data_IF_367307591865
#
_entry.id   IF_367307591865
#
_cell.length_a   1.000
_cell.length_b   1.000
_cell.length_c   1.000
_cell.angle_alpha   90.00
_cell.angle_beta   90.00
_cell.angle_gamma   90.00
#
_symmetry.space_group_name_H-M   'P 1'
#
loop_
_entity.id
_entity.type
_entity.pdbx_description
1 polymer ?
#
# COMPACT_ATOMS: atom_id res chain seq x y z
N UNK A 1 13.30 0.88 3.58
CA UNK A 1 14.37 0.97 5.14
C UNK A 1 13.20 2.40 5.84
N UNK A 2 13.44 3.16 6.84
CA UNK A 2 13.15 3.98 7.18
C UNK A 2 13.88 4.70 8.56
N UNK A 3 13.53 6.32 8.09
CA UNK A 3 14.03 6.50 9.39
C UNK A 3 12.76 7.86 9.89
N UNK A 4 12.92 8.17 10.88
CA UNK A 4 11.89 8.66 11.80
C UNK A 4 12.10 9.89 12.93
N UNK A 5 11.35 10.55 13.56
CA UNK A 5 11.92 11.35 14.80
C UNK A 5 11.08 11.37 15.80
N UNK A 6 11.07 11.26 17.12
CA UNK A 6 9.48 11.04 17.64
C UNK A 6 9.90 12.29 18.56
N UNK A 7 9.11 13.11 18.55
CA UNK A 7 8.70 14.59 19.09
C UNK A 7 7.71 14.27 20.24
N UNK A 8 8.27 14.48 21.81
CA UNK A 8 6.99 14.33 22.39
C UNK A 8 7.00 15.58 23.23
N UNK A 9 5.28 16.12 23.40
CA UNK A 9 5.11 17.38 24.34
C UNK A 9 3.71 17.29 25.07
N UNK A 10 3.93 16.96 25.97
CA UNK A 10 3.13 16.33 27.01
C UNK A 10 2.58 15.46 26.50
N UNK A 11 0.76 15.34 26.18
CA UNK A 11 0.58 14.27 25.73
C UNK A 11 0.01 14.03 23.98
N UNK A 12 0.77 14.96 23.52
CA UNK A 12 1.01 15.04 22.08
C UNK A 12 2.24 14.54 21.79
N UNK A 13 2.17 13.36 20.90
CA UNK A 13 3.41 12.98 20.13
C UNK A 13 3.35 13.42 18.35
N UNK A 14 4.48 13.94 18.10
CA UNK A 14 4.68 14.34 16.32
C UNK A 14 5.74 13.40 16.09
N UNK A 15 5.55 12.29 14.80
CA UNK A 15 6.53 11.84 14.08
C UNK A 15 6.53 11.52 12.58
N UNK A 16 7.47 12.95 12.37
CA UNK A 16 8.08 13.01 11.07
C UNK A 16 8.68 12.14 10.56
N UNK A 17 8.54 11.34 9.76
CA UNK A 17 9.11 9.99 8.87
C UNK A 17 9.62 10.38 7.82
N UNK A 18 10.25 9.53 7.10
CA UNK A 18 10.51 9.37 5.60
C UNK A 18 11.17 7.84 5.36
N UNK A 19 10.56 7.04 4.06
CA UNK A 19 10.82 5.66 3.82
C UNK A 19 11.65 5.86 2.78
N UNK A 20 11.85 4.63 2.13
CA UNK A 20 12.37 4.23 1.16
C UNK A 20 12.09 2.67 0.82
N UNK A 21 11.70 2.22 -0.47
CA UNK A 21 10.56 0.74 -0.52
C UNK A 21 11.47 0.38 -2.01
N UNK A 22 12.00 -0.64 -1.45
CA UNK A 22 12.02 -1.34 -2.83
C UNK A 22 11.44 -2.41 -3.01
N UNK A 23 10.64 -2.69 -4.77
CA UNK A 23 9.76 -3.95 -4.68
C UNK A 23 10.05 -3.95 -5.86
N UNK A 24 10.56 -5.53 -6.05
CA UNK A 24 10.91 -6.47 -7.02
C UNK A 24 9.64 -7.45 -7.84
N UNK A 25 8.62 -7.26 -8.36
CA UNK A 25 7.58 -8.31 -8.82
C UNK A 25 8.23 -8.68 -10.15
N UNK A 26 7.54 -10.51 -10.18
CA UNK A 26 7.84 -11.47 -11.56
C UNK A 26 7.10 -12.02 -11.56
N UNK A 27 5.91 -12.58 -12.75
CA UNK A 27 5.04 -13.09 -13.34
C UNK A 27 5.68 -13.76 -14.43
N UNK A 28 6.04 -15.07 -13.71
CA UNK A 28 6.03 -15.95 -14.91
C UNK A 28 4.95 -16.42 -16.18
N UNK A 29 5.87 -16.75 -17.16
CA UNK A 29 5.33 -17.00 -18.75
C UNK A 29 3.91 -17.99 -18.32
N UNK A 30 2.79 -17.82 -18.90
CA UNK A 30 1.78 -18.78 -18.71
C UNK A 30 0.76 -18.91 -20.23
N UNK A 31 -0.04 -20.01 -20.48
CA UNK A 31 -1.14 -20.07 -21.20
C UNK A 31 -2.33 -19.82 -21.13
N UNK A 32 -2.91 -19.11 -21.61
CA UNK A 32 -4.12 -18.75 -21.56
C UNK A 32 -5.19 -20.03 -22.04
N UNK A 33 -6.31 -20.16 -20.84
CA UNK A 33 -6.90 -21.72 -21.40
C UNK A 33 -8.38 -21.22 -21.82
N UNK A 34 -9.37 -22.13 -22.12
CA UNK A 34 -11.02 -21.74 -22.47
C UNK A 34 -11.30 -21.10 -23.40
N UNK A 35 -10.31 -20.20 -24.16
CA UNK A 35 -10.88 -19.69 -25.34
C UNK A 35 -10.68 -20.44 -27.20
N UNK A 36 -10.89 -21.31 -26.62
CA UNK A 36 -10.58 -22.75 -27.74
C UNK A 36 -9.69 -22.68 -28.94
N UNK A 37 -9.11 -21.28 -29.46
CA UNK A 37 -8.27 -21.24 -30.61
C UNK A 37 -7.39 -19.79 -30.38
N UNK A 38 -8.16 -19.25 -29.61
CA UNK A 38 -7.63 -17.25 -29.15
C UNK A 38 -6.59 -17.43 -27.87
N UNK A 39 -6.12 -18.66 -27.52
CA UNK A 39 -5.43 -18.95 -26.59
C UNK A 39 -4.21 -17.85 -26.20
N UNK A 40 -3.62 -17.67 -25.46
CA UNK A 40 -2.52 -16.16 -25.22
C UNK A 40 -1.51 -17.04 -24.98
N UNK A 41 -0.29 -17.46 -25.10
CA UNK A 41 1.09 -17.82 -24.44
C UNK A 41 0.97 -16.33 -24.32
N UNK A 42 1.65 -15.62 -22.94
CA UNK A 42 2.01 -14.16 -22.38
C UNK A 42 2.92 -14.41 -21.82
N UNK A 43 4.29 -13.50 -22.44
CA UNK A 43 5.73 -13.95 -22.16
C UNK A 43 5.64 -13.84 -20.49
N UNK A 44 6.81 -13.93 -19.66
CA UNK A 44 7.37 -13.68 -18.78
C UNK A 44 7.32 -11.80 -18.22
N UNK A 45 6.81 -11.29 -17.14
CA UNK A 45 6.74 -9.90 -16.82
C UNK A 45 7.60 -9.61 -15.51
N UNK A 46 8.37 -8.89 -15.82
CA UNK A 46 9.18 -8.35 -14.41
C UNK A 46 8.85 -6.71 -14.54
N UNK A 47 8.87 -6.40 -13.08
CA UNK A 47 8.21 -4.93 -12.70
C UNK A 47 9.32 -4.46 -11.57
N UNK A 48 9.83 -3.16 -11.58
CA UNK A 48 10.47 -2.63 -10.27
C UNK A 48 10.38 -1.63 -9.73
N UNK A 49 10.01 -1.12 -8.60
CA UNK A 49 9.33 -0.09 -8.04
C UNK A 49 10.19 0.14 -6.74
N UNK A 50 10.41 1.50 -6.79
CA UNK A 50 10.93 2.34 -5.70
C UNK A 50 10.59 3.45 -5.48
N UNK A 51 10.16 3.36 -4.03
CA UNK A 51 9.21 4.90 -3.92
C UNK A 51 9.73 5.53 -2.57
N UNK A 52 10.16 6.60 -2.57
CA UNK A 52 9.85 7.29 -1.27
C UNK A 52 8.90 7.80 -0.62
N UNK A 53 8.70 7.67 0.56
CA UNK A 53 7.93 7.75 1.36
C UNK A 53 8.26 9.07 2.30
N UNK A 54 7.42 10.57 1.98
CA UNK A 54 7.65 11.63 3.24
C UNK A 54 6.48 11.66 4.24
N UNK A 55 6.34 11.31 5.73
CA UNK A 55 4.88 11.25 6.12
C UNK A 55 5.08 11.85 7.72
N UNK A 56 3.78 12.03 7.97
CA UNK A 56 3.77 12.44 9.07
C UNK A 56 2.79 11.95 9.86
N UNK A 57 3.21 11.24 11.35
CA UNK A 57 1.75 10.75 12.31
C UNK A 57 1.81 11.69 13.53
N UNK A 58 0.71 11.62 14.08
CA UNK A 58 0.32 12.33 15.37
C UNK A 58 -0.79 11.72 16.07
N UNK A 59 -0.03 11.74 17.03
CA UNK A 59 -1.45 10.78 18.43
C UNK A 59 -1.53 11.40 19.46
N UNK A 60 -2.25 11.43 20.22
CA UNK A 60 -2.60 12.19 21.65
C UNK A 60 -3.38 11.44 22.51
N UNK A 61 -3.33 11.44 23.82
CA UNK A 61 -2.82 10.25 25.00
C UNK A 61 -3.86 10.81 25.88
N UNK A 62 -5.40 10.32 25.53
CA UNK A 62 -6.50 10.68 26.33
C UNK A 62 -6.51 10.07 27.78
N UNK A 63 -5.86 10.48 28.70
CA UNK A 63 -6.36 9.85 30.18
C UNK A 63 -7.55 9.91 30.74
N UNK A 64 -8.45 9.00 30.79
CA UNK A 64 -10.08 9.07 31.52
C UNK A 64 -9.74 7.97 32.61
N UNK A 65 -10.83 8.17 33.29
CA UNK A 65 -10.95 7.63 34.48
C UNK A 65 -11.16 6.06 34.51
N UNK A 66 -11.48 5.53 33.12
CA UNK A 66 -11.68 3.85 32.65
C UNK A 66 -11.22 3.80 31.73
N UNK A 67 -9.69 4.31 31.17
CA UNK A 67 -8.74 3.65 30.89
C UNK A 67 -7.91 4.52 29.96
N UNK A 68 -7.03 4.72 28.81
CA UNK A 68 -6.49 5.60 28.13
C UNK A 68 -6.89 5.18 26.53
N UNK A 69 -7.29 6.57 26.16
CA UNK A 69 -7.75 6.28 24.68
C UNK A 69 -6.46 7.04 23.75
N UNK A 70 -5.71 6.82 22.94
CA UNK A 70 -4.81 7.17 21.68
C UNK A 70 -5.61 7.15 20.35
N UNK A 71 -6.35 8.35 19.82
CA UNK A 71 -6.58 8.70 18.64
C UNK A 71 -5.03 9.17 17.81
N UNK A 72 -5.33 8.52 16.59
CA UNK A 72 -3.86 9.07 15.96
C UNK A 72 -4.26 9.51 14.60
N UNK A 73 -3.64 10.32 13.72
CA UNK A 73 -3.84 10.72 12.69
C UNK A 73 -2.56 10.20 11.96
N UNK A 74 -2.31 9.82 10.52
CA UNK A 74 -0.94 10.34 9.48
C UNK A 74 -1.50 10.49 8.01
N UNK A 75 -0.42 11.48 7.45
CA UNK A 75 -0.70 12.00 6.31
C UNK A 75 0.78 11.56 5.65
N UNK A 76 0.76 10.90 4.44
CA UNK A 76 1.81 10.88 4.04
C UNK A 76 2.18 11.20 2.23
N UNK A 77 3.00 11.17 1.80
CA UNK A 77 3.16 11.68 0.57
C UNK A 77 4.33 10.55 -0.21
N UNK A 78 3.81 9.72 -1.01
CA UNK A 78 5.14 9.17 -1.55
C UNK A 78 5.30 9.58 -3.36
N UNK A 79 6.62 9.24 -3.47
CA UNK A 79 6.72 9.50 -5.02
C UNK A 79 7.72 8.26 -5.65
N UNK A 80 6.95 7.54 -6.46
CA UNK A 80 7.61 6.79 -7.68
C UNK A 80 8.69 6.73 -8.54
N UNK A 81 9.68 5.79 -8.55
CA UNK A 81 10.97 6.23 -9.56
C UNK A 81 11.19 5.39 -10.41
N UNK A 82 11.17 4.13 -9.82
CA UNK A 82 11.46 3.18 -11.32
C UNK A 82 10.08 2.53 -12.08
N UNK A 83 9.42 2.37 -11.75
CA UNK A 83 7.87 1.63 -11.91
C UNK A 83 6.99 2.73 -13.43
N UNK A 84 7.30 2.14 -14.32
CA UNK A 84 6.94 2.40 -16.24
C UNK A 84 6.02 1.97 -16.40
N UNK A 85 5.01 2.09 -17.53
CA UNK A 85 4.64 1.49 -18.48
C UNK A 85 4.98 0.36 -19.08
N UNK A 86 4.74 -0.69 -18.85
CA UNK A 86 5.44 -2.10 -19.39
C UNK A 86 4.63 -2.87 -20.83
N UNK A 87 5.59 -3.20 -21.64
CA UNK A 87 5.06 -4.45 -22.89
C UNK A 87 4.48 -5.62 -22.41
N UNK A 88 3.33 -5.53 -22.31
CA UNK A 88 2.66 -7.14 -22.22
C UNK A 88 2.91 -7.73 -23.38
N UNK A 89 3.90 -9.16 -23.66
CA UNK A 89 4.30 -9.28 -25.08
C UNK A 89 3.32 -10.95 -24.98
N UNK A 90 2.48 -11.20 -26.09
CA UNK A 90 1.45 -12.55 -26.10
C UNK A 90 1.38 -12.90 -27.28
N UNK A 91 1.53 -14.05 -27.28
CA UNK A 91 1.24 -14.71 -28.81
C UNK A 91 -0.09 -16.10 -29.08
N UNK A 92 -0.87 -16.17 -30.14
CA UNK A 92 -1.61 -17.14 -30.42
C UNK A 92 -1.10 -18.28 -30.21
N UNK A 93 -1.57 -19.11 -29.60
CA UNK A 93 -1.01 -20.20 -29.35
C UNK A 93 -1.29 -21.34 -30.17
N UNK A 94 -2.33 -21.25 -31.29
CA UNK A 94 -2.54 -21.70 -32.50
C UNK A 94 -2.18 -20.68 -33.97
N UNK A 95 -1.18 -19.90 -33.50
CA UNK A 95 -0.23 -19.08 -34.81
C UNK A 95 0.60 -19.12 -35.37
N UNK A 96 0.57 -20.51 -36.28
CA UNK A 96 1.62 -21.16 -36.59
C UNK A 96 2.91 -20.12 -37.05
N UNK A 97 2.31 -18.51 -37.66
CA UNK A 97 3.25 -17.87 -37.88
C UNK A 97 4.02 -17.02 -36.69
N UNK A 98 3.79 -17.65 -35.54
CA UNK A 98 4.31 -16.74 -34.28
C UNK A 98 4.33 -15.11 -34.10
N UNK A 99 3.44 -14.35 -34.60
CA UNK A 99 2.91 -13.03 -34.84
C UNK A 99 2.83 -12.62 -32.87
N UNK A 100 3.94 -11.38 -33.16
CA UNK A 100 4.28 -10.57 -31.37
C UNK A 100 2.62 -9.82 -31.79
N UNK A 101 1.68 -10.34 -30.07
CA UNK A 101 0.99 -8.77 -29.94
C UNK A 101 1.76 -8.22 -28.37
N UNK A 102 1.93 -7.28 -28.93
CA UNK A 102 2.30 -6.31 -27.72
C UNK A 102 1.30 -5.20 -27.10
N UNK A 103 0.56 -5.20 -25.72
CA UNK A 103 0.02 -4.57 -25.05
C UNK A 103 0.75 -3.43 -24.50
N UNK A 104 0.45 -2.20 -23.84
CA UNK A 104 1.21 -1.60 -23.07
C UNK A 104 0.51 -1.61 -21.88
N UNK A 105 0.80 -1.60 -20.98
CA UNK A 105 0.12 -1.06 -19.51
C UNK A 105 0.19 0.82 -19.56
N UNK A 106 -0.94 1.24 -18.37
CA UNK A 106 -0.85 2.57 -18.21
C UNK A 106 0.63 2.55 -17.52
N UNK A 107 0.98 4.51 -17.23
CA UNK A 107 1.71 4.76 -16.44
C UNK A 107 1.14 4.76 -14.96
N UNK A 108 1.99 3.87 -13.92
CA UNK A 108 1.64 4.41 -12.69
C UNK A 108 1.80 5.72 -12.37
N UNK A 109 0.70 6.43 -11.52
CA UNK A 109 1.16 7.82 -11.01
C UNK A 109 2.44 7.69 -10.22
N UNK A 110 2.85 9.11 -10.44
CA UNK A 110 4.93 9.21 -9.79
C UNK A 110 4.04 9.59 -8.85
N UNK A 111 3.28 10.29 -8.11
CA UNK A 111 2.83 10.97 -6.80
C UNK A 111 1.11 10.95 -6.53
N UNK A 112 1.24 10.20 -5.18
CA UNK A 112 0.08 9.86 -4.76
C UNK A 112 0.60 10.10 -3.22
N UNK A 113 -0.86 10.52 -2.32
CA UNK A 113 -1.03 10.31 -1.10
C UNK A 113 -1.73 9.20 -0.40
N UNK A 114 -1.33 9.32 1.17
CA UNK A 114 -1.87 8.35 1.88
C UNK A 114 -2.28 8.88 3.12
N UNK A 115 -3.47 8.56 3.91
CA UNK A 115 -4.28 9.39 5.22
C UNK A 115 -4.50 7.92 5.84
N UNK A 116 -4.85 8.45 7.10
CA UNK A 116 -5.25 7.03 7.86
C UNK A 116 -5.35 7.88 9.31
N UNK A 117 -6.55 7.93 9.84
CA UNK A 117 -7.58 7.61 11.30
C UNK A 117 -7.26 6.55 12.13
N UNK A 118 -7.04 6.49 13.48
CA UNK A 118 -7.07 5.62 14.16
C UNK A 118 -7.34 6.22 15.52
N UNK A 119 -7.81 4.64 16.11
CA UNK A 119 -8.14 5.45 17.96
C UNK A 119 -7.30 3.82 18.41
N UNK A 120 -6.59 3.64 19.16
CA UNK A 120 -6.42 2.36 20.04
C UNK A 120 -6.66 3.01 21.40
N UNK A 121 -7.08 1.60 22.64
CA UNK A 121 -7.88 2.34 23.83
C UNK A 121 -7.14 0.79 24.65
N UNK A 122 -6.36 1.43 25.93
CA UNK A 122 -6.26 0.06 26.79
C UNK A 122 -7.06 0.50 28.02
N UNK A 123 -8.11 -0.59 28.42
CA UNK A 123 -9.23 -0.53 29.75
C UNK A 123 -8.71 -0.79 31.04
N UNK A 124 -9.28 -0.41 32.00
CA UNK A 124 -9.42 -0.73 32.85
C UNK A 124 -9.35 -2.33 33.08
N UNK A 125 -8.71 -3.61 33.58
CA UNK A 125 -8.74 -4.72 33.96
C UNK A 125 -8.05 -5.69 32.35
N UNK A 126 -7.29 -4.72 31.57
CA UNK A 126 -6.09 -5.22 30.54
C UNK A 126 -6.86 -5.46 28.98
N UNK A 127 -7.93 -5.19 29.10
CA UNK A 127 -8.31 -4.84 27.52
C UNK A 127 -7.92 -4.00 26.93
N UNK A 128 -8.04 -4.43 25.41
CA UNK A 128 -7.12 -3.51 24.42
C UNK A 128 -7.78 -3.60 23.08
N UNK A 129 -8.40 -2.51 22.66
CA UNK A 129 -9.23 -2.27 21.08
C UNK A 129 -8.50 -1.11 20.48
N UNK A 130 -8.32 -1.94 19.03
CA UNK A 130 -7.93 -0.45 18.33
C UNK A 130 -8.87 -0.44 17.22
N UNK A 131 -8.72 0.37 15.99
CA UNK A 131 -9.58 1.09 14.77
C UNK A 131 -8.49 1.37 13.71
N UNK A 132 -8.68 1.07 13.08
CA UNK A 132 -7.78 2.26 11.68
C UNK A 132 -9.01 2.09 10.51
N UNK A 133 -8.48 3.66 9.92
CA UNK A 133 -9.10 3.48 8.49
C UNK A 133 -7.55 4.31 7.79
N UNK A 134 -7.48 3.55 6.40
CA UNK A 134 -6.67 4.66 5.64
C UNK A 134 -7.15 4.74 4.43
N UNK A 135 -6.92 5.52 3.84
CA UNK A 135 -7.19 5.83 2.72
C UNK A 135 -5.87 6.47 1.51
N UNK A 136 -6.18 6.05 0.31
CA UNK A 136 -5.85 6.34 -1.12
C UNK A 136 -6.31 7.10 -1.76
N UNK A 137 -5.34 8.38 -2.10
CA UNK A 137 -6.02 9.53 -2.93
C UNK A 137 -5.12 10.03 -3.40
N UNK A 138 -5.21 10.62 -4.55
CA UNK A 138 -4.59 10.75 -6.02
C UNK A 138 -3.71 9.99 -6.57
N UNK A 139 -4.01 8.93 -6.40
CA UNK A 139 -3.52 7.52 -7.44
C UNK A 139 -4.81 7.58 -8.29
N UNK A 140 -4.41 7.59 -9.62
CA UNK A 140 -5.48 7.73 -10.91
C UNK A 140 -5.58 5.99 -11.06
N UNK A 141 -6.99 5.76 -11.64
CA UNK A 141 -7.74 4.49 -12.00
C UNK A 141 -7.86 3.40 -10.72
N UNK A 142 -7.29 4.05 -9.64
CA UNK A 142 -7.17 3.43 -8.36
C UNK A 142 -7.53 4.06 -7.09
N UNK A 143 -8.71 3.26 -6.27
CA UNK A 143 -9.26 4.03 -5.33
C UNK A 143 -9.35 2.83 -4.48
N UNK A 144 -8.44 3.01 -3.04
CA UNK A 144 -8.48 2.32 -2.35
C UNK A 144 -8.72 2.66 -0.94
N UNK A 145 -9.48 1.84 -0.03
CA UNK A 145 -10.19 1.97 1.52
C UNK A 145 -9.61 1.15 2.36
N UNK A 146 -9.20 0.99 3.07
CA UNK A 146 -9.22 -0.18 3.78
C UNK A 146 -9.32 0.35 5.92
N UNK A 147 -9.75 -0.71 6.18
CA UNK A 147 -10.44 -0.82 7.69
C UNK A 147 -10.15 -1.54 8.33
N UNK A 148 -8.95 -1.72 9.69
CA UNK A 148 -8.78 -2.61 10.63
C UNK A 148 -8.71 -2.42 11.72
N UNK A 149 -9.42 -3.84 12.64
CA UNK A 149 -9.91 -3.55 13.93
C UNK A 149 -9.03 -4.73 14.74
N UNK A 150 -9.53 -4.43 15.65
CA UNK A 150 -8.63 -5.96 17.02
C UNK A 150 -9.02 -5.51 18.11
N UNK A 151 -8.66 -6.63 19.17
CA UNK A 151 -9.39 -6.88 20.26
C UNK A 151 -8.23 -7.51 21.53
N UNK A 152 -7.85 -7.56 22.13
CA UNK A 152 -6.65 -8.59 22.51
C UNK A 152 -6.90 -8.37 24.49
N UNK A 153 -7.08 -9.74 25.26
CA UNK A 153 -7.22 -9.22 26.27
C UNK A 153 -5.72 -10.20 27.19
N UNK A 154 -5.24 -9.63 28.45
CA UNK A 154 -4.56 -10.08 29.20
C UNK A 154 -5.03 -11.41 30.23
N UNK A 155 -5.14 -12.61 30.27
CA UNK A 155 -5.19 -13.44 31.13
C UNK A 155 -4.64 -13.75 32.00
#
# INVERSE_FOLDING_TARGET
MGFGYNYHHQALNVNPYVRLDYFHGEIDSYTETGAVGLNLAVDEQNYDSLQSLLGIQLSYVFNQSFGVIIPQFSVGWHHEFLNKSRAINARYVADFNNNVLTAYTDNPDRDYATLGFGASSVFEGGLQVFLNYQALLGYSNVNSNGFTGGVRFEF
#
